data_IF_996521928235
#
_entry.id   IF_996521928235
#
_cell.length_a   1.000
_cell.length_b   1.000
_cell.length_c   1.000
_cell.angle_alpha   90.00
_cell.angle_beta   90.00
_cell.angle_gamma   90.00
#
_symmetry.space_group_name_H-M   'P 1'
#
loop_
_entity.id
_entity.type
_entity.pdbx_description
1 polymer ?
#
# COMPACT_ATOMS: atom_id res chain seq x y z
N UNK A 1 16.50 -32.58 31.62
CA UNK A 1 15.76 -31.66 31.68
C UNK A 1 14.56 -31.78 30.34
N UNK A 2 13.43 -31.06 31.65
CA UNK A 2 11.79 -31.50 30.39
C UNK A 2 11.77 -30.41 30.07
N UNK A 3 12.01 -30.17 28.52
CA UNK A 3 11.40 -29.33 27.60
C UNK A 3 10.05 -29.61 27.86
N UNK A 4 9.32 -28.59 28.59
CA UNK A 4 7.87 -28.53 28.22
C UNK A 4 6.86 -28.42 27.21
N UNK A 5 6.45 -28.96 26.69
CA UNK A 5 5.59 -29.70 25.73
C UNK A 5 4.70 -28.31 25.62
N UNK A 6 5.13 -27.12 25.38
CA UNK A 6 4.32 -26.13 24.95
C UNK A 6 3.24 -26.44 24.03
N UNK A 7 1.82 -26.35 23.80
CA UNK A 7 0.94 -26.74 22.78
C UNK A 7 1.34 -25.47 21.57
N UNK A 8 2.04 -25.64 20.68
CA UNK A 8 2.11 -24.59 19.45
C UNK A 8 0.84 -24.44 18.97
N UNK A 9 -0.14 -23.19 19.23
CA UNK A 9 -1.05 -23.23 19.06
C UNK A 9 -0.47 -21.73 18.07
N UNK A 10 -0.59 -21.92 16.78
CA UNK A 10 -0.37 -20.36 15.79
C UNK A 10 -1.84 -19.49 15.26
N UNK A 11 -0.99 -18.29 15.43
CA UNK A 11 -2.13 -17.10 15.49
C UNK A 11 -3.10 -17.80 14.13
N UNK A 12 -4.27 -16.76 14.26
CA UNK A 12 -4.92 -16.96 12.95
C UNK A 12 -4.11 -15.93 12.17
N UNK A 13 -4.13 -15.29 12.44
CA UNK A 13 -3.39 -14.34 11.25
C UNK A 13 -1.74 -14.58 11.32
N UNK A 14 -1.49 -15.25 10.48
CA UNK A 14 -0.04 -15.45 9.96
C UNK A 14 0.63 -14.61 9.06
N UNK A 15 1.85 -14.37 9.23
CA UNK A 15 2.55 -12.77 9.03
C UNK A 15 3.71 -13.33 7.95
N UNK A 16 2.99 -13.48 6.48
CA UNK A 16 4.07 -14.36 5.40
C UNK A 16 4.69 -13.37 4.65
N UNK A 17 4.39 -11.77 4.78
CA UNK A 17 4.87 -11.17 4.06
C UNK A 17 5.57 -9.49 4.75
N UNK A 18 6.38 -9.08 5.09
CA UNK A 18 6.58 -7.79 5.65
C UNK A 18 8.40 -7.18 4.66
N UNK A 19 7.76 -6.38 4.05
CA UNK A 19 8.42 -5.52 3.28
C UNK A 19 9.26 -4.59 3.81
N UNK A 20 9.21 -4.10 5.30
CA UNK A 20 10.65 -3.85 5.62
C UNK A 20 10.06 -2.32 6.28
N UNK A 21 10.84 -2.18 7.59
CA UNK A 21 10.33 -0.76 8.36
C UNK A 21 10.73 0.19 7.52
N UNK A 22 11.86 0.40 7.13
CA UNK A 22 13.07 0.99 6.39
C UNK A 22 12.19 1.59 5.21
N UNK A 23 11.96 0.04 4.25
CA UNK A 23 11.56 0.61 3.04
C UNK A 23 10.12 1.57 3.03
N UNK A 24 9.36 0.96 4.05
CA UNK A 24 7.45 1.53 4.30
C UNK A 24 8.13 3.47 4.93
N UNK A 25 9.06 3.85 5.69
CA UNK A 25 9.07 4.84 6.61
C UNK A 25 10.13 5.55 5.55
N UNK A 26 11.15 4.98 4.45
CA UNK A 26 11.02 5.99 3.28
C UNK A 26 10.15 6.43 2.35
N UNK A 27 9.50 5.31 1.63
CA UNK A 27 8.51 5.94 1.24
C UNK A 27 7.27 6.59 1.80
N UNK A 28 7.14 6.93 3.43
CA UNK A 28 6.28 7.33 3.88
C UNK A 28 7.18 9.24 3.99
N UNK A 29 8.38 9.02 4.11
CA UNK A 29 9.40 10.49 4.14
C UNK A 29 9.06 11.11 2.62
N UNK A 30 9.83 10.68 2.17
CA UNK A 30 9.52 10.67 0.27
C UNK A 30 8.31 11.65 0.40
N UNK A 31 7.00 10.61 0.61
CA UNK A 31 5.80 11.28 0.18
C UNK A 31 5.07 12.82 0.93
N UNK A 32 5.82 12.95 2.35
CA UNK A 32 5.67 13.60 2.92
C UNK A 32 6.40 15.10 2.77
N UNK A 33 7.88 14.33 2.21
CA UNK A 33 8.79 15.66 1.82
C UNK A 33 8.36 16.73 0.25
N UNK A 34 7.68 15.38 -0.37
CA UNK A 34 7.02 15.77 -1.73
C UNK A 34 6.14 16.52 -1.55
N UNK A 35 5.06 16.37 -0.84
CA UNK A 35 3.80 17.37 -0.49
C UNK A 35 4.26 18.74 -0.17
N UNK A 36 5.24 18.63 1.01
CA UNK A 36 6.08 20.01 1.31
C UNK A 36 6.45 20.40 0.05
N UNK A 37 7.26 20.46 -0.54
CA UNK A 37 7.98 21.04 -2.26
C UNK A 37 6.85 21.53 -2.79
N UNK A 38 5.58 20.70 -3.43
CA UNK A 38 4.27 21.06 -4.01
C UNK A 38 3.78 21.94 -3.07
N UNK A 39 3.71 21.98 -1.57
CA UNK A 39 3.24 23.20 -0.96
C UNK A 39 4.03 24.71 -1.22
N UNK A 40 5.37 24.51 -1.40
CA UNK A 40 6.26 25.68 -1.16
C UNK A 40 5.94 26.36 -2.93
N UNK A 41 6.47 25.70 -3.58
CA UNK A 41 5.73 26.12 -5.06
C UNK A 41 4.54 26.39 -5.25
N UNK A 42 3.84 26.07 -4.84
CA UNK A 42 2.21 26.50 -4.77
C UNK A 42 2.14 28.03 -4.28
N UNK A 43 2.62 28.16 -2.42
CA UNK A 43 2.19 28.36 -2.25
C UNK A 43 3.22 30.17 -1.91
N UNK A 44 4.31 29.50 -2.10
CA UNK A 44 5.46 30.77 -2.04
C UNK A 44 6.14 31.28 -3.54
N UNK A 45 6.06 30.15 -4.03
CA UNK A 45 6.70 30.54 -5.80
C UNK A 45 5.79 31.08 -6.01
N UNK A 46 4.97 30.24 -6.55
CA UNK A 46 4.00 30.95 -7.61
C UNK A 46 3.54 32.56 -7.37
N UNK A 47 3.25 32.44 -6.34
CA UNK A 47 2.42 33.94 -6.32
C UNK A 47 3.94 34.93 -6.32
N UNK A 48 5.18 34.78 -5.46
CA UNK A 48 6.02 35.49 -6.01
C UNK A 48 6.73 35.93 -7.52
N UNK A 49 6.19 34.47 -8.34
CA UNK A 49 6.57 34.81 -9.36
C UNK A 49 5.04 35.49 -10.84
N UNK A 50 3.72 35.38 -9.99
CA UNK A 50 3.02 35.99 -10.25
C UNK A 50 2.99 37.68 -10.46
N UNK A 51 3.47 38.36 -9.25
CA UNK A 51 3.68 39.79 -8.89
C UNK A 51 4.65 40.47 -9.10
N UNK A 52 5.74 39.13 -9.24
CA UNK A 52 6.73 40.04 -10.21
C UNK A 52 6.53 40.93 -11.33
N UNK A 53 6.78 42.40 -11.46
CA UNK A 53 6.40 43.09 -12.76
C UNK A 53 7.14 42.74 -13.79
N UNK A 54 8.45 42.01 -13.92
CA UNK A 54 9.55 41.56 -15.43
C UNK A 54 9.32 40.27 -15.92
N UNK A 55 8.10 39.60 -14.66
CA UNK A 55 8.05 37.96 -15.53
C UNK A 55 7.06 38.15 -15.89
N UNK A 56 6.65 37.36 -16.99
CA UNK A 56 5.24 36.97 -17.69
C UNK A 56 4.32 35.68 -17.13
N UNK A 57 3.39 36.29 -17.25
CA UNK A 57 2.44 35.30 -16.15
C UNK A 57 2.57 33.83 -16.49
N UNK A 58 2.62 32.94 -18.04
CA UNK A 58 2.93 31.61 -17.86
C UNK A 58 3.98 31.27 -16.89
N UNK A 59 5.04 31.99 -16.28
CA UNK A 59 6.46 31.54 -15.97
C UNK A 59 6.19 31.22 -14.11
N UNK A 60 4.99 32.02 -13.46
CA UNK A 60 3.86 31.60 -12.39
C UNK A 60 3.15 30.26 -12.60
N UNK A 61 2.56 29.38 -13.58
CA UNK A 61 2.19 28.33 -14.10
C UNK A 61 3.61 27.62 -14.00
N UNK A 62 4.45 27.60 -14.99
CA UNK A 62 5.13 26.36 -15.23
C UNK A 62 6.08 26.50 -13.56
N UNK A 63 6.18 27.14 -13.24
CA UNK A 63 7.16 27.36 -11.79
C UNK A 63 6.02 26.26 -10.72
N UNK A 64 4.78 26.79 -10.85
CA UNK A 64 3.60 25.91 -9.86
C UNK A 64 3.46 24.12 -10.55
N UNK A 65 3.79 24.32 -11.88
CA UNK A 65 3.63 23.01 -12.22
C UNK A 65 4.72 22.11 -11.92
N UNK A 66 5.71 22.81 -11.72
CA UNK A 66 7.35 22.22 -11.56
C UNK A 66 6.94 21.44 -10.21
N UNK A 67 6.21 22.32 -9.16
CA UNK A 67 6.21 20.99 -8.17
C UNK A 67 4.90 20.37 -8.00
N UNK A 68 4.07 20.43 -8.17
CA UNK A 68 3.04 19.41 -8.44
C UNK A 68 3.57 18.03 -9.44
N UNK A 69 4.26 18.22 -10.62
CA UNK A 69 4.57 16.84 -10.92
C UNK A 69 5.42 16.11 -10.48
N UNK A 70 6.02 16.27 -9.81
CA UNK A 70 6.96 15.67 -8.92
C UNK A 70 6.42 14.88 -7.58
N UNK A 71 4.92 15.52 -7.09
CA UNK A 71 4.21 15.10 -6.15
C UNK A 71 3.04 14.35 -6.77
N UNK A 72 2.67 14.15 -8.02
CA UNK A 72 1.43 13.40 -8.29
C UNK A 72 2.54 12.12 -8.66
N UNK A 73 3.62 12.58 -9.31
CA UNK A 73 4.58 11.06 -9.83
C UNK A 73 5.01 9.68 -8.76
N UNK A 74 5.49 10.28 -7.43
CA UNK A 74 5.92 9.65 -6.32
C UNK A 74 4.07 8.97 -5.69
N UNK A 75 3.42 10.03 -6.35
CA UNK A 75 1.90 9.25 -5.14
C UNK A 75 1.62 8.15 -6.30
N UNK A 76 1.53 8.39 -7.69
CA UNK A 76 0.95 7.25 -8.68
C UNK A 76 1.83 6.17 -8.69
N UNK A 77 2.94 6.19 -8.51
CA UNK A 77 4.28 5.03 -8.32
C UNK A 77 4.03 4.36 -7.14
N UNK A 78 3.95 5.16 -5.96
CA UNK A 78 4.26 4.43 -4.67
C UNK A 78 2.82 4.13 -3.73
N UNK A 79 1.59 4.42 -4.81
CA UNK A 79 0.60 4.27 -4.10
C UNK A 79 0.00 2.89 -5.01
N UNK A 80 -0.97 1.92 -3.84
CA UNK A 80 -1.04 1.62 -2.69
C UNK A 80 0.66 0.68 -2.67
N UNK A 81 1.63 1.41 -1.15
CA UNK A 81 2.09 -0.01 -1.28
C UNK A 81 2.13 -1.16 -0.16
N UNK A 82 2.08 -2.67 -0.64
CA UNK A 82 2.19 -3.39 0.47
C UNK A 82 3.23 -3.20 1.51
N UNK A 83 2.51 -3.02 2.69
CA UNK A 83 3.29 -3.14 3.95
C UNK A 83 3.57 -4.41 4.45
N UNK A 84 2.25 -4.72 5.15
CA UNK A 84 1.99 -6.34 5.81
C UNK A 84 1.11 -7.35 4.56
N UNK A 85 1.45 -8.87 4.24
CA UNK A 85 0.68 -9.95 3.80
C UNK A 85 0.44 -10.96 4.85
N UNK A 86 -1.04 -10.99 5.92
CA UNK A 86 -1.21 -11.62 6.45
C UNK A 86 -2.21 -12.58 5.71
N UNK A 87 -1.53 -14.47 6.08
CA UNK A 87 -2.64 -15.34 5.61
C UNK A 87 -3.29 -15.55 6.97
N UNK A 88 -4.83 -16.12 6.24
CA UNK A 88 -5.71 -16.34 7.55
C UNK A 88 -5.57 -17.77 7.89
N UNK A 89 -5.26 -18.29 8.64
CA UNK A 89 -5.28 -19.68 9.24
C UNK A 89 -6.54 -19.96 9.73
N UNK A 90 -7.38 -21.40 8.94
CA UNK A 90 -8.39 -22.00 9.64
C UNK A 90 -8.26 -23.05 11.06
N UNK A 91 -8.90 -22.42 11.96
CA UNK A 91 -8.81 -23.30 13.38
C UNK A 91 -8.18 -24.78 13.34
N UNK A 92 -8.18 -25.41 12.37
CA UNK A 92 -7.56 -27.34 11.94
C UNK A 92 -6.43 -27.26 12.11
N UNK A 93 -5.59 -26.10 11.64
CA UNK A 93 -4.49 -25.99 10.84
C UNK A 93 -3.31 -25.28 12.02
N UNK A 94 -4.25 -24.73 13.09
CA UNK A 94 -3.39 -23.94 13.95
C UNK A 94 -3.01 -24.73 15.48
N UNK A 95 -3.57 -26.13 15.24
CA UNK A 95 -2.84 -26.96 16.16
C UNK A 95 -1.67 -27.74 16.23
N UNK A 96 -1.44 -27.99 14.78
CA UNK A 96 -0.14 -28.80 14.38
C UNK A 96 0.51 -28.06 13.14
N UNK A 97 2.20 -28.46 13.38
CA UNK A 97 2.99 -27.47 12.31
C UNK A 97 2.95 -28.27 11.20
N UNK A 98 2.68 -29.71 11.25
CA UNK A 98 2.47 -30.67 10.13
C UNK A 98 1.58 -30.12 9.35
N UNK A 99 0.07 -30.14 9.94
CA UNK A 99 -1.00 -29.24 8.95
C UNK A 99 -0.98 -28.13 8.47
N UNK A 100 -0.10 -27.11 9.58
CA UNK A 100 0.19 -25.74 8.51
C UNK A 100 0.73 -26.16 7.46
N UNK A 101 1.95 -27.11 7.32
CA UNK A 101 3.02 -27.09 6.36
C UNK A 101 2.22 -28.00 5.04
N UNK A 102 1.43 -28.58 5.42
CA UNK A 102 0.35 -29.27 4.26
C UNK A 102 -0.30 -28.28 3.70
N UNK A 103 -0.82 -27.38 4.38
CA UNK A 103 -1.85 -26.39 4.13
C UNK A 103 -0.80 -25.21 3.45
N UNK A 104 -0.14 -24.82 3.42
CA UNK A 104 0.95 -23.62 2.81
C UNK A 104 1.41 -24.52 1.14
N UNK A 105 1.81 -25.71 1.09
CA UNK A 105 1.73 -26.62 0.21
C UNK A 105 0.87 -26.66 -0.81
N UNK A 106 -0.37 -26.60 -0.41
CA UNK A 106 -1.70 -27.05 -1.07
C UNK A 106 -2.72 -25.89 -0.51
N UNK A 107 -2.43 -24.46 -0.86
CA UNK A 107 -3.36 -23.50 -0.49
C UNK A 107 -4.23 -22.96 -1.17
N UNK A 108 -5.54 -23.48 -0.69
CA UNK A 108 -6.95 -23.75 -1.26
C UNK A 108 -7.70 -22.38 -1.42
N UNK A 109 -7.96 -22.12 -2.97
CA UNK A 109 -8.37 -21.23 -3.69
C UNK A 109 -9.31 -19.90 -2.61
N UNK A 110 -9.96 -20.89 -1.66
CA UNK A 110 -10.98 -20.46 -0.82
C UNK A 110 -10.13 -19.53 0.43
N UNK A 111 -8.49 -19.77 1.01
CA UNK A 111 -8.14 -19.09 1.83
C UNK A 111 -7.94 -17.43 1.55
N UNK A 112 -7.92 -16.97 2.73
CA UNK A 112 -8.15 -15.47 3.01
C UNK A 112 -6.68 -14.79 3.20
N UNK A 113 -6.23 -13.89 2.58
CA UNK A 113 -5.82 -13.17 3.03
C UNK A 113 -5.96 -11.64 3.19
N UNK A 114 -5.27 -11.13 3.85
CA UNK A 114 -5.54 -9.63 4.75
C UNK A 114 -3.75 -8.67 4.07
N UNK A 115 -4.08 -8.40 3.03
CA UNK A 115 -3.09 -7.19 2.95
C UNK A 115 -3.22 -5.69 3.49
N UNK A 116 -2.17 -5.48 3.90
CA UNK A 116 -2.33 -3.98 4.37
C UNK A 116 -1.25 -3.74 3.26
N UNK A 117 -2.13 -2.34 3.23
CA UNK A 117 -1.76 -0.77 1.93
C UNK A 117 -1.52 0.37 2.95
N UNK A 118 0.26 1.39 2.93
CA UNK A 118 -0.23 2.33 3.36
C UNK A 118 -1.13 3.52 2.04
N UNK A 119 -2.03 3.99 2.81
CA UNK A 119 -2.48 5.18 1.90
C UNK A 119 -1.21 6.15 1.89
N UNK A 120 -1.86 7.47 0.81
CA UNK A 120 -1.08 8.64 0.67
C UNK A 120 -0.74 8.90 2.09
N UNK A 121 -1.76 9.52 2.52
CA UNK A 121 -1.81 9.64 4.43
C UNK A 121 -1.39 8.90 5.99
N UNK A 122 -0.62 8.04 5.10
CA UNK A 122 0.22 7.04 5.98
C UNK A 122 -0.75 5.84 6.71
N UNK A 123 -2.33 6.06 6.96
CA UNK A 123 -3.47 5.27 7.16
C UNK A 123 -3.12 4.13 6.92
N UNK A 124 -3.29 3.12 7.33
CA UNK A 124 -2.88 1.54 7.22
C UNK A 124 -4.28 0.94 6.80
N UNK A 125 -4.74 0.52 5.78
CA UNK A 125 -5.63 -0.20 5.10
C UNK A 125 -5.70 -1.30 4.87
N UNK A 126 -5.96 -1.91 5.64
CA UNK A 126 -6.51 -3.80 5.28
C UNK A 126 -7.60 -3.69 4.36
N UNK A 127 -7.25 -4.61 3.40
CA UNK A 127 -7.98 -5.56 2.18
C UNK A 127 -8.12 -6.66 2.32
N UNK A 128 -9.07 -7.68 2.97
CA UNK A 128 -9.37 -8.93 2.90
C UNK A 128 -9.98 -9.12 1.67
N UNK A 129 -9.48 -10.60 1.14
CA UNK A 129 -9.59 -11.03 -0.05
C UNK A 129 -9.43 -12.87 0.22
N UNK A 130 -9.74 -13.55 -1.08
CA UNK A 130 -9.79 -14.63 -1.11
C UNK A 130 -8.69 -14.93 -2.14
N UNK A 131 -7.83 -15.88 -2.37
CA UNK A 131 -6.81 -15.89 -3.36
C UNK A 131 -7.11 -16.21 -4.40
N UNK A 132 -7.90 -16.98 -4.98
CA UNK A 132 -8.62 -16.77 -5.97
C UNK A 132 -9.28 -15.30 -6.36
N UNK A 133 -9.63 -14.45 -5.70
CA UNK A 133 -9.76 -13.49 -6.03
C UNK A 133 -8.69 -12.85 -6.66
N UNK A 134 -7.70 -12.87 -6.93
CA UNK A 134 -5.84 -12.18 -7.14
C UNK A 134 -5.97 -12.69 -8.49
N UNK A 135 -5.55 -11.98 -9.55
CA UNK A 135 -5.33 -12.03 -10.90
C UNK A 135 -3.94 -11.81 -11.46
N UNK A 136 -3.10 -11.61 -11.81
CA UNK A 136 -1.70 -11.46 -12.66
C UNK A 136 -2.09 -10.54 -13.29
N UNK A 137 -1.47 -9.48 -13.28
CA UNK A 137 -1.62 -7.71 -13.93
C UNK A 137 -0.26 -7.39 -14.35
N UNK A 138 0.19 -6.45 -15.36
CA UNK A 138 1.11 -5.21 -15.58
C UNK A 138 0.98 -3.99 -15.48
N UNK A 139 0.40 -3.53 -14.18
CA UNK A 139 0.20 -2.25 -14.54
C UNK A 139 0.99 -0.96 -13.80
N UNK A 140 0.94 -0.39 -13.88
CA UNK A 140 1.85 0.86 -13.43
C UNK A 140 3.43 1.06 -13.65
N UNK A 141 3.87 0.57 -15.16
CA UNK A 141 5.38 0.48 -15.25
C UNK A 141 5.89 -1.27 -14.87
N UNK A 142 4.78 -1.99 -14.78
CA UNK A 142 4.89 -2.93 -13.79
C UNK A 142 5.50 -3.55 -12.56
N UNK A 143 4.81 -1.60 -11.82
CA UNK A 143 4.90 -2.14 -10.66
C UNK A 143 4.05 -3.21 -9.83
N UNK A 144 2.62 -3.19 -10.46
CA UNK A 144 1.46 -3.68 -10.18
C UNK A 144 1.38 -5.32 -10.69
N UNK A 145 1.29 -6.37 -9.69
CA UNK A 145 1.77 -7.68 -10.27
C UNK A 145 0.41 -8.36 -10.51
N UNK A 146 -0.30 -8.24 -8.95
CA UNK A 146 -1.69 -8.74 -8.67
C UNK A 146 -2.55 -7.78 -8.69
N UNK A 147 -3.82 -8.09 -9.24
CA UNK A 147 -4.85 -6.89 -8.86
C UNK A 147 -6.11 -7.94 -8.48
N UNK A 148 -7.12 -7.28 -7.59
CA UNK A 148 -8.35 -7.59 -7.79
C UNK A 148 -9.52 -7.07 -8.36
N UNK A 149 -10.32 -7.59 -9.15
CA UNK A 149 -11.66 -6.83 -9.67
C UNK A 149 -12.41 -6.67 -8.39
N UNK A 150 -12.07 -5.28 -8.00
CA UNK A 150 -13.41 -4.39 -6.86
C UNK A 150 -14.15 -3.92 -7.48
N UNK A 151 -14.56 -3.79 -9.02
CA UNK A 151 -15.89 -3.37 -9.63
C UNK A 151 -17.25 -3.29 -8.75
N UNK A 152 -17.65 -4.68 -8.20
CA UNK A 152 -18.57 -4.76 -7.70
C UNK A 152 -18.50 -4.67 -5.94
N UNK A 153 -17.45 -4.38 -5.35
CA UNK A 153 -16.74 -4.20 -3.94
C UNK A 153 -16.92 -2.52 -4.28
N UNK A 154 -16.82 -1.74 -5.05
CA UNK A 154 -16.48 -0.27 -5.35
C UNK A 154 -18.07 0.42 -5.51
N UNK A 155 -18.74 -0.71 -6.32
CA UNK A 155 -20.33 0.11 -6.67
C UNK A 155 -21.12 -0.41 -5.38
N UNK A 156 -20.98 -1.20 -4.51
CA UNK A 156 -21.71 -1.12 -3.25
C UNK A 156 -21.07 0.01 -2.19
N UNK A 157 -19.88 0.45 -2.62
CA UNK A 157 -19.18 1.83 -1.55
C UNK A 157 -19.86 2.72 -1.36
N UNK A 158 -20.46 3.41 -0.36
CA UNK A 158 -21.05 4.53 0.20
C UNK A 158 -20.29 5.70 -0.39
N UNK A 159 -19.94 6.73 -0.98
CA UNK A 159 -19.21 8.16 -1.46
C UNK A 159 -18.58 8.78 -0.07
N UNK A 160 -19.01 8.34 1.39
CA UNK A 160 -18.85 8.63 2.65
C UNK A 160 -18.17 7.89 3.41
N UNK A 161 -17.44 7.05 2.97
CA UNK A 161 -16.57 5.87 3.25
C UNK A 161 -15.75 5.61 2.87
#
# INVERSE_FOLDING_TARGET
LCKSNAFIVFPERLLVYHAGTGRTVFLGALKVTTIFIATFFCAVLGPTYFYAENEPPWVSITVILSGIIPMISVIYITSPFVTYIHLRLPPFVRNSPELLKRFTKTLPRDAQIDVTTMNILGKPRVARMKIQDLAAANERFGLVNYVRDTRAIDGKRRWWM
#
